data_IF_050108926316
#
_entry.id   IF_050108926316
#
_cell.length_a   1.000
_cell.length_b   1.000
_cell.length_c   1.000
_cell.angle_alpha   90.00
_cell.angle_beta   90.00
_cell.angle_gamma   90.00
#
_symmetry.space_group_name_H-M   'P 1'
#
loop_
_entity.id
_entity.type
_entity.pdbx_description
1 polymer ?
#
# COMPACT_ATOMS: atom_id res chain seq x y z
N UNK A 1 -56.47 21.53 -19.54
CA UNK A 1 -55.14 21.19 -19.50
C UNK A 1 -54.62 20.29 -18.83
N UNK A 2 -54.00 18.91 -19.27
CA UNK A 2 -53.93 17.62 -18.12
C UNK A 2 -52.66 17.24 -17.17
N UNK A 3 -52.78 18.85 -16.10
CA UNK A 3 -51.97 19.12 -15.49
C UNK A 3 -51.20 18.00 -14.50
N UNK A 4 -52.25 17.03 -14.24
CA UNK A 4 -51.80 15.59 -13.49
C UNK A 4 -51.20 14.77 -14.08
N UNK A 5 -51.35 14.65 -15.54
CA UNK A 5 -50.53 13.78 -16.31
C UNK A 5 -49.43 14.19 -16.84
N UNK A 6 -49.31 15.38 -16.93
CA UNK A 6 -47.73 15.96 -16.86
C UNK A 6 -46.65 15.66 -15.49
N UNK A 7 -47.70 16.13 -14.31
CA UNK A 7 -46.78 16.24 -12.98
C UNK A 7 -46.66 14.00 -13.23
N UNK A 8 -47.41 13.68 -12.98
CA UNK A 8 -47.26 12.03 -12.93
C UNK A 8 -45.84 11.62 -14.38
N UNK A 9 -46.09 11.77 -15.78
CA UNK A 9 -44.83 11.55 -16.28
C UNK A 9 -43.70 12.40 -15.32
N UNK A 10 -43.75 13.52 -15.16
CA UNK A 10 -42.74 14.66 -14.38
C UNK A 10 -42.12 13.29 -13.12
N UNK A 11 -42.71 12.54 -12.86
CA UNK A 11 -42.35 11.90 -11.71
C UNK A 11 -41.95 10.54 -11.39
N UNK A 12 -42.60 10.38 -13.22
CA UNK A 12 -41.59 8.96 -13.47
C UNK A 12 -40.45 9.27 -14.05
N UNK A 13 -40.31 9.92 -14.93
CA UNK A 13 -39.08 10.70 -15.18
C UNK A 13 -37.84 10.79 -14.49
N UNK A 14 -38.36 11.70 -13.40
CA UNK A 14 -37.39 11.78 -12.19
C UNK A 14 -37.19 10.56 -11.33
N UNK A 15 -38.12 9.72 -11.30
CA UNK A 15 -37.79 8.49 -10.39
C UNK A 15 -36.76 7.70 -11.48
N UNK A 16 -37.32 7.29 -12.49
CA UNK A 16 -36.11 6.70 -13.55
C UNK A 16 -34.91 7.39 -13.31
N UNK A 17 -34.58 8.35 -13.58
CA UNK A 17 -33.50 9.11 -13.44
C UNK A 17 -32.93 9.01 -12.11
N UNK A 18 -32.98 8.93 -11.13
CA UNK A 18 -32.44 8.98 -9.73
C UNK A 18 -31.99 7.37 -10.41
N UNK A 19 -32.18 6.35 -9.96
CA UNK A 19 -32.47 4.74 -10.09
C UNK A 19 -31.10 4.77 -11.23
N UNK A 20 -31.26 5.35 -12.56
CA UNK A 20 -30.08 5.44 -13.35
C UNK A 20 -28.86 6.05 -12.52
N UNK A 21 -29.31 7.38 -12.07
CA UNK A 21 -28.28 7.37 -11.44
C UNK A 21 -27.46 6.93 -9.89
N UNK A 22 -28.19 6.30 -9.40
CA UNK A 22 -27.71 5.39 -8.40
C UNK A 22 -26.79 4.37 -9.34
N UNK A 23 -27.42 3.44 -10.06
CA UNK A 23 -26.90 2.49 -10.89
C UNK A 23 -25.45 3.12 -11.53
N UNK A 24 -25.86 3.84 -11.97
CA UNK A 24 -23.87 4.63 -12.43
C UNK A 24 -23.23 4.64 -11.56
N UNK A 25 -23.55 5.19 -9.99
CA UNK A 25 -22.75 5.32 -8.92
C UNK A 25 -22.16 4.14 -8.19
N UNK A 26 -23.05 3.04 -9.00
CA UNK A 26 -22.90 1.54 -7.89
C UNK A 26 -21.70 1.05 -8.56
N UNK A 27 -21.71 1.26 -10.19
CA UNK A 27 -20.59 0.92 -11.09
C UNK A 27 -19.59 1.69 -11.06
N UNK A 28 -19.75 2.87 -10.98
CA UNK A 28 -18.48 3.46 -10.88
C UNK A 28 -17.51 3.49 -9.18
N UNK A 29 -18.23 3.07 -8.77
CA UNK A 29 -17.41 3.13 -6.80
C UNK A 29 -16.87 1.92 -7.41
N UNK A 30 -17.60 0.90 -8.08
CA UNK A 30 -16.46 -0.54 -8.10
C UNK A 30 -15.54 -0.10 -9.17
N UNK A 31 -15.61 0.67 -10.06
CA UNK A 31 -14.47 0.44 -11.08
C UNK A 31 -13.39 1.87 -10.25
N UNK A 32 -13.56 2.83 -9.59
CA UNK A 32 -12.87 3.20 -8.62
C UNK A 32 -12.34 2.15 -7.80
N UNK A 33 -12.86 1.82 -7.45
CA UNK A 33 -12.21 1.46 -5.96
C UNK A 33 -11.06 -0.01 -6.74
N UNK A 34 -11.39 -0.81 -7.70
CA UNK A 34 -10.28 -1.42 -8.78
C UNK A 34 -8.92 -0.60 -8.72
N UNK A 35 -8.88 1.12 -9.20
CA UNK A 35 -8.01 1.87 -9.70
C UNK A 35 -7.37 2.23 -8.20
N UNK A 36 -8.02 2.55 -7.41
CA UNK A 36 -7.05 2.85 -5.83
C UNK A 36 -6.43 1.63 -5.42
N UNK A 37 -7.03 0.36 -5.92
CA UNK A 37 -5.92 -0.98 -5.10
C UNK A 37 -4.57 -0.73 -6.03
N UNK A 38 -5.02 -0.69 -7.18
CA UNK A 38 -3.69 -0.92 -8.01
C UNK A 38 -2.65 0.16 -7.58
N UNK A 39 -3.35 1.61 -7.89
CA UNK A 39 -2.16 2.62 -7.36
C UNK A 39 -1.65 2.17 -5.58
N UNK A 40 -2.37 1.80 -4.36
CA UNK A 40 -1.93 1.56 -3.20
C UNK A 40 -0.84 0.79 -3.83
N UNK A 41 -1.12 -0.78 -4.32
CA UNK A 41 -0.36 -1.35 -4.53
C UNK A 41 1.00 -1.19 -5.33
N UNK A 42 1.26 -0.38 -5.83
CA UNK A 42 2.17 0.20 -6.70
C UNK A 42 2.86 1.51 -5.70
N UNK A 43 2.55 1.97 -5.48
CA UNK A 43 2.66 3.18 -4.00
C UNK A 43 3.91 2.42 -2.91
N UNK A 44 3.37 1.31 -2.74
CA UNK A 44 3.67 0.18 -1.49
C UNK A 44 5.04 -0.26 -2.30
N UNK A 45 5.20 -0.72 -3.15
CA UNK A 45 6.19 -1.65 -4.39
C UNK A 45 7.13 -0.08 -4.25
N UNK A 46 6.78 1.33 -4.38
CA UNK A 46 7.73 2.47 -4.66
C UNK A 46 8.09 2.39 -3.18
N UNK A 47 7.59 2.84 -2.55
CA UNK A 47 8.21 3.02 -0.90
C UNK A 47 8.75 2.08 -0.76
N UNK A 48 8.94 0.57 -0.62
CA UNK A 48 9.75 -0.37 -0.15
C UNK A 48 11.06 0.25 -1.59
N UNK A 49 11.55 0.30 -2.69
CA UNK A 49 12.21 0.24 -3.61
C UNK A 49 12.91 1.84 -3.30
N UNK A 50 12.44 3.04 -2.63
CA UNK A 50 12.91 3.99 -2.13
C UNK A 50 14.13 3.80 -0.85
N UNK A 51 13.02 2.86 0.07
CA UNK A 51 13.63 2.18 1.06
C UNK A 51 15.37 1.60 1.06
N UNK A 52 15.14 0.72 -0.31
CA UNK A 52 16.01 -0.73 -0.22
C UNK A 52 17.35 -0.10 -1.68
N UNK A 53 16.96 1.02 -2.82
CA UNK A 53 17.53 1.84 -3.50
C UNK A 53 19.25 2.25 -2.64
N UNK A 54 19.40 2.83 -1.81
CA UNK A 54 20.51 3.22 -1.14
C UNK A 54 21.25 2.26 -0.79
N UNK A 55 20.89 1.05 -0.42
CA UNK A 55 21.68 -0.16 -0.17
C UNK A 55 22.01 -1.06 -1.83
N UNK A 56 21.72 -0.54 -3.13
CA UNK A 56 22.78 -0.84 -4.51
C UNK A 56 23.40 0.33 -4.52
N UNK A 57 22.99 1.58 -3.97
CA UNK A 57 23.82 2.45 -4.93
C UNK A 57 24.93 2.84 -4.32
N UNK A 58 25.20 2.48 -2.63
CA UNK A 58 26.12 2.48 -1.78
C UNK A 58 26.19 1.58 -1.40
N UNK A 59 28.06 0.71 -1.40
CA UNK A 59 28.57 -0.32 -1.16
C UNK A 59 28.66 -0.33 0.63
N UNK A 60 28.89 0.59 1.10
CA UNK A 60 29.45 1.31 2.60
C UNK A 60 27.59 0.63 3.07
N UNK A 61 26.71 1.24 2.76
CA UNK A 61 25.18 1.22 3.72
C UNK A 61 25.20 -0.14 3.17
N UNK A 62 25.63 -1.31 2.43
CA UNK A 62 25.15 -2.18 1.72
C UNK A 62 25.82 -3.10 2.82
N UNK A 63 27.34 -3.22 3.42
CA UNK A 63 28.58 -3.84 4.07
C UNK A 63 27.79 -3.74 5.59
N UNK A 64 26.81 -2.75 6.02
CA UNK A 64 26.86 -1.98 7.37
C UNK A 64 25.29 -2.59 7.28
N UNK A 65 24.44 -2.73 6.23
CA UNK A 65 23.37 -3.55 6.09
C UNK A 65 23.68 -5.27 6.29
N UNK A 66 24.41 -5.57 5.77
CA UNK A 66 24.57 -7.24 5.69
C UNK A 66 25.33 -7.52 6.74
N UNK A 67 26.37 -6.78 7.85
CA UNK A 67 26.93 -7.22 8.70
C UNK A 67 26.26 -7.05 9.78
N UNK A 68 25.35 -5.88 9.82
CA UNK A 68 24.65 -5.67 11.09
C UNK A 68 23.06 -6.72 11.30
N UNK A 69 22.84 -7.28 9.97
CA UNK A 69 21.82 -8.27 10.30
C UNK A 69 22.40 -9.38 10.87
N UNK A 70 23.41 -9.78 10.72
CA UNK A 70 24.39 -11.22 10.63
C UNK A 70 25.00 -10.94 12.17
N UNK A 71 25.27 -9.65 12.69
CA UNK A 71 26.23 -9.62 14.03
C UNK A 71 26.27 -7.94 14.27
N UNK A 72 24.86 -7.23 14.37
CA UNK A 72 25.57 -5.86 15.23
C UNK A 72 26.51 -5.55 16.24
N UNK A 73 27.24 -6.56 16.95
CA UNK A 73 28.09 -6.46 17.60
C UNK A 73 29.48 -6.13 16.59
N UNK A 74 29.67 -6.65 15.49
CA UNK A 74 30.25 -6.39 14.94
C UNK A 74 30.66 -4.69 14.17
N UNK A 75 29.79 -4.03 14.14
CA UNK A 75 29.85 -2.92 13.65
C UNK A 75 30.34 -1.51 14.72
N UNK A 76 31.01 -0.47 14.07
CA UNK A 76 31.34 0.64 14.85
C UNK A 76 30.17 1.83 15.47
N UNK A 77 30.05 2.67 16.35
CA UNK A 77 29.33 2.75 17.29
C UNK A 77 28.48 3.95 16.10
N UNK A 78 29.18 4.65 14.94
CA UNK A 78 28.62 5.72 13.75
C UNK A 78 27.99 4.43 12.94
N UNK A 79 28.41 3.42 12.76
CA UNK A 79 27.86 2.21 11.49
C UNK A 79 26.46 1.49 12.55
N UNK A 80 26.48 1.53 13.27
CA UNK A 80 25.41 0.89 14.00
C UNK A 80 23.87 2.08 14.45
N UNK A 81 24.22 3.21 14.45
CA UNK A 81 23.57 4.39 14.08
C UNK A 81 22.75 4.24 12.82
N UNK A 82 23.80 4.63 12.05
CA UNK A 82 23.50 4.06 10.08
C UNK A 82 22.43 2.92 10.44
N UNK A 83 22.44 1.44 10.38
CA UNK A 83 22.09 0.62 10.16
C UNK A 83 20.52 0.81 11.29
N UNK A 84 20.71 0.81 12.73
CA UNK A 84 19.33 1.17 12.92
C UNK A 84 18.60 2.17 11.86
N UNK A 85 19.12 3.36 11.77
CA UNK A 85 18.29 4.29 10.65
C UNK A 85 17.61 3.48 9.85
N UNK A 86 18.53 2.49 9.02
CA UNK A 86 17.82 1.98 7.83
C UNK A 86 16.99 0.87 8.24
N UNK A 87 16.83 0.24 9.43
CA UNK A 87 15.90 -1.01 9.52
C UNK A 87 15.07 -0.47 10.10
N UNK A 88 14.47 1.49 10.83
CA UNK A 88 13.80 1.79 11.24
C UNK A 88 12.82 2.35 9.80
N UNK A 89 13.56 2.49 9.31
CA UNK A 89 13.23 3.14 7.77
C UNK A 89 12.85 1.99 6.82
N UNK A 90 13.19 0.44 6.49
CA UNK A 90 12.28 -0.57 5.94
C UNK A 90 11.31 -1.32 7.26
N UNK A 91 11.72 -1.07 8.60
CA UNK A 91 10.24 -1.31 8.97
C UNK A 91 9.10 -0.75 8.63
N UNK A 92 9.03 0.68 9.05
CA UNK A 92 8.01 1.65 8.42
C UNK A 92 7.39 1.42 6.88
N UNK A 93 8.58 0.68 6.08
CA UNK A 93 7.92 0.56 4.94
C UNK A 93 7.11 -0.52 4.98
N UNK A 94 7.27 -1.86 5.65
CA UNK A 94 5.96 -2.79 5.85
C UNK A 94 5.19 -2.36 6.90
N UNK A 95 5.39 -1.50 7.49
CA UNK A 95 4.63 -0.89 8.49
C UNK A 95 3.01 -0.54 7.81
N UNK A 96 3.35 0.28 6.54
CA UNK A 96 2.52 1.22 5.61
C UNK A 96 1.74 -0.19 4.67
N UNK A 97 2.92 -1.15 4.21
CA UNK A 97 2.21 -2.26 3.43
C UNK A 97 0.94 -2.96 3.93
N UNK A 98 1.63 -3.69 5.63
CA UNK A 98 0.56 -4.42 6.42
C UNK A 98 -0.69 -3.18 6.58
N UNK A 99 -0.80 -1.96 6.68
CA UNK A 99 -1.79 -0.99 6.90
C UNK A 99 -2.73 -1.02 5.71
N UNK A 100 -2.28 -1.12 4.29
CA UNK A 100 -2.56 -1.30 3.31
C UNK A 100 -3.81 -2.51 3.40
N UNK A 101 -3.25 -3.60 3.96
CA UNK A 101 -3.83 -5.45 4.21
C UNK A 101 -4.95 -4.81 5.17
N UNK A 102 -4.48 -4.43 6.05
CA UNK A 102 -5.67 -4.57 6.89
C UNK A 102 -7.11 -3.88 6.64
N UNK A 103 -6.45 -2.62 5.88
CA UNK A 103 -7.75 -1.62 5.75
C UNK A 103 -8.75 -2.64 4.04
N UNK A 104 -7.61 -3.63 3.75
CA UNK A 104 -8.73 -4.23 2.35
C UNK A 104 -8.08 -3.77 1.01
N UNK A 105 -6.79 -2.72 1.25
CA UNK A 105 -6.52 -2.07 0.04
C UNK A 105 -5.47 -3.30 -0.74
N UNK A 106 -4.90 -4.10 0.24
CA UNK A 106 -4.03 -5.20 -0.82
C UNK A 106 -5.03 -6.27 -0.27
N UNK A 107 -4.55 -7.55 -1.59
CA UNK A 107 -4.90 -8.74 -1.79
C UNK A 107 -4.02 -9.30 -0.79
N UNK A 108 -4.62 -10.77 -0.54
CA UNK A 108 -3.78 -11.44 0.91
C UNK A 108 -2.85 -12.42 0.37
N UNK A 109 -2.83 -12.87 -1.47
CA UNK A 109 -1.81 -12.95 -2.08
C UNK A 109 -0.61 -11.99 -1.81
N UNK A 110 -0.82 -10.98 -2.69
CA UNK A 110 0.32 -9.80 -2.40
C UNK A 110 0.76 -9.76 -1.03
N UNK A 111 -0.25 -9.70 0.27
CA UNK A 111 0.54 -9.54 1.90
C UNK A 111 1.61 -10.91 1.95
N UNK A 112 0.89 -11.64 1.57
CA UNK A 112 1.63 -13.42 2.34
C UNK A 112 3.41 -12.99 1.53
N UNK A 113 3.08 -12.52 0.37
CA UNK A 113 4.68 -11.96 -0.47
C UNK A 113 5.13 -11.25 0.50
N UNK A 114 4.53 -10.16 1.00
CA UNK A 114 5.58 -9.46 1.63
C UNK A 114 5.86 -9.80 2.77
N UNK A 115 4.76 -10.83 3.30
CA UNK A 115 5.03 -11.09 4.92
C UNK A 115 6.31 -12.32 5.25
N UNK A 116 6.37 -12.82 4.04
CA UNK A 116 7.83 -13.57 4.02
C UNK A 116 8.47 -13.19 3.55
N UNK A 117 8.87 -11.69 2.72
CA UNK A 117 10.13 -10.76 2.48
C UNK A 117 10.21 -10.28 4.10
N UNK A 118 9.48 -9.99 5.00
CA UNK A 118 10.05 -9.28 6.34
C UNK A 118 10.34 -10.29 7.01
N UNK A 119 9.64 -11.56 7.20
CA UNK A 119 10.15 -12.80 8.11
C UNK A 119 11.56 -13.22 7.72
N UNK A 120 12.09 -12.98 6.60
CA UNK A 120 12.99 -13.21 6.05
C UNK A 120 14.14 -12.08 6.69
N UNK A 121 14.18 -11.16 7.03
CA UNK A 121 14.84 -9.97 7.51
C UNK A 121 14.91 -10.14 8.77
N UNK A 122 13.75 -9.91 9.89
CA UNK A 122 13.48 -10.45 10.76
C UNK A 122 14.19 -11.66 11.92
N UNK A 123 14.30 -12.52 11.31
CA UNK A 123 14.84 -13.96 11.19
C UNK A 123 16.40 -13.96 11.23
N UNK A 124 16.84 -12.81 10.90
CA UNK A 124 18.66 -12.52 11.02
C UNK A 124 18.94 -12.54 12.39
N UNK A 125 19.78 -12.87 12.60
CA UNK A 125 20.58 -13.26 13.94
C UNK A 125 21.15 -12.46 14.79
N UNK A 126 21.63 -11.24 14.00
CA UNK A 126 22.23 -9.67 14.57
C UNK A 126 20.90 -9.02 15.22
#
# INVERSE_FOLDING_TARGET
MNWEAISAISQLVGSLAVVLSVLYLAVQVHQNTRVVKLATQDAAASALRDVTKPFMENPELERIWRVGLENVSALSVEERARFFHATYQFLKAFETIHSHYVYGLMDRQLWKGWEGLLRHYVAAPG
#
